data_IF_257366018263
#
_entry.id   IF_257366018263
#
_cell.length_a   1.000
_cell.length_b   1.000
_cell.length_c   1.000
_cell.angle_alpha   90.00
_cell.angle_beta   90.00
_cell.angle_gamma   90.00
#
_symmetry.space_group_name_H-M   'P 1'
#
loop_
_entity.id
_entity.type
_entity.pdbx_description
1 polymer ?
#
# COMPACT_ATOMS: atom_id res chain seq x y z
N UNK A 1 -0.96 14.32 -6.54
CA UNK A 1 -0.39 13.64 -5.18
C UNK A 1 -1.49 12.40 -5.90
N UNK A 2 -1.36 11.03 -6.12
CA UNK A 2 -1.37 9.97 -6.77
C UNK A 2 -1.68 8.87 -5.45
N UNK A 3 -3.05 8.82 -4.73
CA UNK A 3 -2.65 7.84 -3.31
C UNK A 3 -3.08 6.95 -3.42
N UNK A 4 -1.71 5.88 -3.49
CA UNK A 4 -1.32 4.30 -4.06
C UNK A 4 -1.06 3.70 -2.94
N UNK A 5 -1.76 3.16 -2.20
CA UNK A 5 -0.97 2.14 -1.30
C UNK A 5 -0.49 0.99 -1.42
N UNK A 6 1.17 0.64 -1.01
CA UNK A 6 1.40 -0.63 -1.60
C UNK A 6 1.65 -1.51 -0.33
N UNK A 7 0.89 -2.85 -0.56
CA UNK A 7 1.30 -3.71 0.35
C UNK A 7 2.39 -5.14 0.05
N UNK A 8 2.78 -5.58 1.00
CA UNK A 8 3.49 -6.74 0.95
C UNK A 8 3.41 -7.90 1.99
N UNK A 9 2.75 -9.24 1.44
CA UNK A 9 2.13 -9.80 2.27
C UNK A 9 2.56 -11.38 1.47
N UNK A 10 2.12 -12.65 2.31
CA UNK A 10 2.00 -14.05 1.83
C UNK A 10 3.59 -14.10 0.72
N UNK A 11 3.94 -14.65 1.28
CA UNK A 11 5.53 -15.10 0.25
C UNK A 11 6.41 -13.80 -0.04
N UNK A 12 6.29 -12.33 0.02
CA UNK A 12 6.61 -11.26 -0.59
C UNK A 12 5.92 -11.05 -1.61
N UNK A 13 4.74 -11.02 -1.91
CA UNK A 13 3.38 -10.87 -2.77
C UNK A 13 3.45 -9.01 -2.73
N UNK A 14 3.43 -8.13 -3.66
CA UNK A 14 3.28 -6.79 -4.01
C UNK A 14 1.91 -6.78 -4.33
N UNK A 15 0.96 -6.11 -3.65
CA UNK A 15 -0.36 -6.24 -3.80
C UNK A 15 -0.42 -3.90 -3.72
N UNK A 16 -1.52 -3.37 -4.37
CA UNK A 16 -1.45 -2.21 -4.71
C UNK A 16 -2.68 -1.39 -4.77
N UNK A 17 -3.28 -0.61 -4.07
CA UNK A 17 -4.72 -0.40 -3.85
C UNK A 17 -4.42 1.53 -4.14
N UNK A 18 -5.16 1.90 -5.24
CA UNK A 18 -5.27 4.07 -5.04
C UNK A 18 -6.71 4.30 -4.51
N UNK A 19 -6.54 5.62 -3.80
CA UNK A 19 -7.85 6.54 -4.08
C UNK A 19 -8.12 6.40 -5.77
N UNK A 20 -9.85 6.28 -5.96
CA UNK A 20 -10.00 6.97 -7.05
C UNK A 20 -11.25 8.12 -7.59
N UNK A 21 -11.54 8.33 -8.18
CA UNK A 21 -12.76 8.99 -8.50
C UNK A 21 -13.86 8.27 -9.11
N UNK A 22 -15.02 8.96 -8.34
CA UNK A 22 -16.39 7.71 -8.72
C UNK A 22 -16.79 7.46 -9.99
N UNK A 23 -15.85 7.78 -11.08
CA UNK A 23 -16.10 7.75 -12.59
C UNK A 23 -15.01 6.29 -12.72
N UNK A 24 -14.09 6.30 -11.84
CA UNK A 24 -12.96 5.45 -12.56
C UNK A 24 -13.18 3.67 -12.23
N UNK A 25 -13.36 3.04 -12.92
CA UNK A 25 -13.75 1.41 -12.45
C UNK A 25 -12.92 0.48 -12.67
N UNK A 26 -11.04 1.30 -12.59
CA UNK A 26 -10.60 0.37 -12.53
C UNK A 26 -10.47 -0.64 -11.11
N UNK A 27 -10.06 -2.49 -11.82
CA UNK A 27 -10.07 -3.04 -10.08
C UNK A 27 -9.29 -2.55 -8.88
N UNK A 28 -7.97 -2.02 -9.67
CA UNK A 28 -7.17 -1.14 -8.24
C UNK A 28 -8.07 0.10 -7.05
N UNK A 29 -9.24 0.26 -7.75
CA UNK A 29 -9.71 1.40 -7.41
C UNK A 29 -10.59 0.52 -6.33
N UNK A 30 -11.16 -0.32 -6.36
CA UNK A 30 -11.98 -1.24 -5.45
C UNK A 30 -11.49 -2.30 -4.23
N UNK A 31 -10.21 -2.54 -4.39
CA UNK A 31 -9.46 -3.07 -3.47
C UNK A 31 -8.15 -3.53 -3.77
N UNK A 32 -7.32 -4.18 -3.37
CA UNK A 32 -5.93 -4.62 -3.53
C UNK A 32 -6.04 -5.49 -4.97
N UNK A 33 -5.14 -4.94 -5.59
CA UNK A 33 -4.79 -5.98 -7.01
C UNK A 33 -3.53 -6.34 -6.84
N UNK A 34 -2.85 -7.33 -7.69
CA UNK A 34 -1.67 -7.82 -7.65
C UNK A 34 -0.80 -7.18 -8.49
N UNK A 35 0.57 -7.17 -8.91
CA UNK A 35 1.07 -6.77 -10.03
C UNK A 35 0.92 -6.82 -11.24
N UNK A 36 -0.05 -8.11 -11.48
CA UNK A 36 -0.71 -8.24 -12.65
C UNK A 36 -2.10 -7.29 -13.13
N UNK A 37 -2.43 -6.43 -11.86
CA UNK A 37 -3.65 -6.05 -12.04
C UNK A 37 -5.06 -7.01 -11.72
N UNK A 38 -4.60 -8.27 -11.51
CA UNK A 38 -5.72 -8.66 -11.15
C UNK A 38 -5.88 -8.96 -9.07
N UNK A 39 -7.25 -9.23 -8.94
CA UNK A 39 -7.67 -8.96 -8.03
C UNK A 39 -6.81 -10.08 -6.40
N UNK A 40 -6.78 -9.25 -5.70
CA UNK A 40 -5.86 -9.91 -4.65
C UNK A 40 -6.58 -11.21 -3.81
N UNK A 41 -6.34 -12.08 -3.62
CA UNK A 41 -6.61 -13.25 -2.62
C UNK A 41 -5.76 -13.75 -1.36
N UNK A 42 -6.59 -13.79 -0.09
CA UNK A 42 -7.60 -13.78 0.07
C UNK A 42 -8.22 -11.72 -0.41
N UNK A 43 -9.57 -11.74 -0.50
CA UNK A 43 -10.01 -10.07 -0.57
C UNK A 43 -9.39 -9.45 0.77
N UNK A 44 -9.65 -8.58 0.60
CA UNK A 44 -9.59 -7.17 1.62
C UNK A 44 -10.95 -6.39 1.38
N UNK A 45 -11.70 -6.14 2.12
CA UNK A 45 -12.37 -4.98 1.69
C UNK A 45 -11.79 -3.37 2.58
N UNK A 46 -10.95 -2.81 1.77
CA UNK A 46 -10.40 -1.82 1.81
C UNK A 46 -10.60 -0.83 0.50
N UNK A 47 -10.21 0.27 1.14
CA UNK A 47 -10.68 1.66 0.03
C UNK A 47 -9.37 2.70 1.04
N UNK A 48 -8.78 3.51 -0.09
CA UNK A 48 -8.00 4.70 -0.40
C UNK A 48 -9.17 6.09 -0.34
N UNK A 49 -8.72 6.81 0.78
CA UNK A 49 -9.28 7.86 0.95
C UNK A 49 -8.90 9.19 0.17
N UNK A 50 -9.42 10.26 -0.35
CA UNK A 50 -8.42 11.56 -1.04
C UNK A 50 -7.71 11.72 -0.34
N UNK A 51 -7.48 12.09 0.92
CA UNK A 51 -6.72 12.34 1.31
C UNK A 51 -5.22 11.61 1.95
N UNK A 52 -5.21 10.16 1.53
CA UNK A 52 -4.58 9.09 1.24
C UNK A 52 -4.70 8.31 2.14
N UNK A 53 -5.55 8.28 3.54
CA UNK A 53 -5.63 7.24 4.29
C UNK A 53 -5.71 6.20 3.79
N UNK A 54 -5.68 4.67 3.95
CA UNK A 54 -5.94 3.82 3.82
C UNK A 54 -7.09 3.31 5.05
N UNK A 55 -8.23 2.38 4.52
CA UNK A 55 -9.34 2.10 5.18
C UNK A 55 -9.43 1.03 5.73
N UNK A 56 -9.67 0.04 6.05
CA UNK A 56 -10.09 -1.65 6.19
C UNK A 56 -11.77 -1.03 6.88
N UNK A 57 -12.56 -1.63 6.09
CA UNK A 57 -14.11 -1.92 6.89
C UNK A 57 -14.60 -2.93 6.09
N UNK A 58 -14.58 -4.05 6.66
CA UNK A 58 -14.07 -4.84 8.09
C UNK A 58 -12.62 -4.74 8.06
N UNK A 59 -11.87 -5.02 8.95
CA UNK A 59 -10.60 -5.17 9.30
C UNK A 59 -10.81 -6.67 9.58
N UNK A 60 -9.98 -7.61 8.48
CA UNK A 60 -9.76 -9.16 8.73
C UNK A 60 -7.86 -9.45 9.44
N UNK A 61 -7.79 -10.40 9.76
CA UNK A 61 -6.66 -11.36 9.99
C UNK A 61 -6.08 -11.13 9.08
N UNK A 62 -6.17 -11.55 7.84
CA UNK A 62 -5.46 -11.61 6.22
C UNK A 62 -4.98 -10.52 6.05
N UNK A 63 -5.74 -8.93 6.39
CA UNK A 63 -4.55 -8.00 5.91
C UNK A 63 -3.14 -7.54 6.42
N UNK A 64 -2.74 -8.40 7.62
CA UNK A 64 -1.83 -8.24 8.23
C UNK A 64 -0.72 -8.38 7.07
N UNK A 65 0.81 -7.24 7.01
CA UNK A 65 1.59 -7.06 6.29
C UNK A 65 2.48 -6.10 6.33
N UNK A 66 2.91 -5.42 5.77
CA UNK A 66 4.12 -4.74 5.20
C UNK A 66 3.54 -3.66 4.05
N UNK A 67 2.72 -2.20 4.61
CA UNK A 67 2.23 -1.18 4.23
C UNK A 67 3.17 0.22 3.59
N UNK A 68 3.33 0.14 2.34
CA UNK A 68 4.29 1.81 2.59
C UNK A 68 3.28 2.39 1.28
N UNK A 69 3.64 3.63 1.19
CA UNK A 69 2.93 4.78 0.34
C UNK A 69 3.77 4.75 -0.83
N UNK A 70 3.23 4.30 -2.27
CA UNK A 70 4.24 4.25 -3.15
C UNK A 70 4.93 5.85 -3.44
N UNK A 71 4.23 6.61 -3.15
CA UNK A 71 4.81 8.20 -3.54
C UNK A 71 5.85 8.56 -2.18
N UNK A 72 6.36 7.28 -1.62
CA UNK A 72 7.71 7.91 -0.75
C UNK A 72 8.53 7.81 -1.55
N UNK A 73 9.29 9.10 -1.73
CA UNK A 73 10.76 9.04 -2.39
C UNK A 73 11.91 7.93 -1.43
N UNK A 74 12.82 8.22 -1.48
CA UNK A 74 14.39 8.65 -0.31
C UNK A 74 14.20 9.37 -0.29
N UNK A 75 14.77 9.46 1.58
CA UNK A 75 15.56 11.13 2.04
C UNK A 75 16.72 10.76 1.82
N UNK A 76 17.85 11.90 0.87
CA UNK A 76 18.81 12.01 0.92
C UNK A 76 19.67 12.36 1.89
N UNK A 77 20.32 11.65 2.81
CA UNK A 77 21.05 12.37 3.89
C UNK A 77 22.76 12.81 2.95
N UNK A 78 22.95 14.50 3.55
CA UNK A 78 24.06 14.98 2.62
C UNK A 78 25.17 15.03 4.20
N UNK A 79 25.49 13.82 4.95
CA UNK A 79 26.39 14.03 5.75
C UNK A 79 27.82 13.31 4.34
N UNK A 80 28.96 14.35 4.21
CA UNK A 80 30.03 14.23 3.89
C UNK A 80 30.12 13.73 2.57
N UNK A 81 29.37 14.08 1.35
CA UNK A 81 29.39 13.93 0.21
C UNK A 81 28.86 12.42 -0.13
N UNK A 82 28.40 11.43 0.70
CA UNK A 82 28.11 10.35 0.36
C UNK A 82 26.68 10.49 0.45
N UNK A 83 25.79 9.77 -0.67
CA UNK A 83 24.30 10.02 -0.80
C UNK A 83 24.37 8.65 -0.51
N UNK A 84 23.45 8.73 1.09
CA UNK A 84 23.07 7.62 1.84
C UNK A 84 21.79 7.76 1.26
N UNK A 85 20.90 7.02 0.78
CA UNK A 85 19.58 6.91 0.69
C UNK A 85 18.48 5.68 1.91
N UNK A 86 18.18 6.52 2.91
CA UNK A 86 17.19 5.86 3.53
C UNK A 86 16.49 5.18 3.28
N UNK A 87 15.60 4.08 3.03
CA UNK A 87 14.58 2.94 2.99
C UNK A 87 13.61 3.62 2.93
N UNK A 88 12.50 3.57 2.11
CA UNK A 88 11.02 4.19 2.66
C UNK A 88 10.28 3.32 3.70
N UNK A 89 9.53 4.59 4.51
CA UNK A 89 9.09 4.12 5.60
C UNK A 89 7.90 3.02 5.31
N UNK A 90 8.16 1.64 5.80
CA UNK A 90 6.93 0.85 6.09
C UNK A 90 6.30 1.07 7.29
N UNK A 91 5.15 0.67 7.48
CA UNK A 91 4.12 0.17 8.79
C UNK A 91 3.81 -1.40 8.60
N UNK A 92 4.11 -2.00 9.44
CA UNK A 92 3.94 -3.46 9.87
C UNK A 92 2.73 -3.24 10.71
N UNK A 93 2.04 -3.91 9.79
CA UNK A 93 0.43 -4.16 10.23
C UNK A 93 0.39 -5.90 10.72
N UNK A 94 0.49 -6.12 12.19
CA UNK A 94 0.37 -7.59 12.94
C UNK A 94 -0.53 -7.88 13.82
N UNK A 95 -1.67 -8.67 13.22
CA UNK A 95 -2.16 -9.01 14.24
C UNK A 95 -1.98 -10.04 15.64
N UNK A 96 -1.91 -9.66 16.91
CA UNK A 96 -2.02 -10.52 18.03
C UNK A 96 -3.35 -11.06 18.43
N UNK A 97 -3.05 -12.58 18.87
CA UNK A 97 -4.28 -12.96 19.47
C UNK A 97 -4.74 -12.86 21.04
#
# INVERSE_FOLDING_TARGET
MLSLGKRVRDNNKEEYIKYCESVETEPRCKGFVTEDGEPATPASKAHVEKDGKLIFDPFAATDAGLYSSYDQKPKEGNESGAVSAVLNTHIALTVKE
#
